data_IF_927494571694
#
_entry.id   IF_927494571694
#
_cell.length_a   1.000
_cell.length_b   1.000
_cell.length_c   1.000
_cell.angle_alpha   90.00
_cell.angle_beta   90.00
_cell.angle_gamma   90.00
#
_symmetry.space_group_name_H-M   'P 1'
#
loop_
_entity.id
_entity.type
_entity.pdbx_description
1 polymer ?
#
# COMPACT_ATOMS: atom_id res chain seq x y z
N UNK A 1 -7.99 -32.80 8.35
CA UNK A 1 -7.58 -31.77 8.66
C UNK A 1 -8.51 -30.56 8.98
N UNK A 2 -8.05 -29.84 10.11
CA UNK A 2 -9.61 -28.65 9.95
C UNK A 2 -9.19 -27.65 9.02
N UNK A 3 -10.18 -27.46 8.54
CA UNK A 3 -10.08 -26.74 6.99
C UNK A 3 -9.29 -25.20 8.19
N UNK A 4 -8.41 -24.38 7.42
CA UNK A 4 -7.74 -23.06 7.68
C UNK A 4 -8.40 -22.08 7.03
N UNK A 5 -9.49 -21.44 7.98
CA UNK A 5 -10.36 -20.26 7.55
C UNK A 5 -9.81 -18.89 7.38
N UNK A 6 -8.14 -18.84 7.32
CA UNK A 6 -6.88 -17.20 7.59
C UNK A 6 -6.66 -17.86 6.36
N UNK A 7 -6.10 -18.52 5.91
CA UNK A 7 -5.04 -18.54 4.63
C UNK A 7 -5.35 -19.74 3.93
N UNK A 8 -4.35 -19.93 3.17
CA UNK A 8 -4.05 -21.47 1.55
C UNK A 8 -2.84 -21.70 2.11
N UNK A 9 -2.04 -21.30 3.53
CA UNK A 9 -0.75 -21.85 3.55
C UNK A 9 -0.69 -23.09 4.02
N UNK A 10 0.15 -24.18 3.26
CA UNK A 10 0.75 -25.29 3.84
C UNK A 10 1.43 -25.49 5.22
N UNK A 11 1.57 -26.95 5.69
CA UNK A 11 2.00 -26.46 6.85
C UNK A 11 3.77 -26.35 7.01
N UNK A 12 4.70 -26.59 5.75
CA UNK A 12 5.81 -25.83 6.06
C UNK A 12 6.00 -24.09 6.01
N UNK A 13 5.22 -23.68 5.44
CA UNK A 13 4.71 -21.92 5.22
C UNK A 13 4.37 -21.58 6.74
N UNK A 14 3.39 -22.18 7.29
CA UNK A 14 2.55 -21.82 8.27
C UNK A 14 3.86 -21.92 9.20
N UNK A 15 4.85 -22.83 10.04
CA UNK A 15 5.63 -23.23 10.82
C UNK A 15 6.65 -21.58 10.60
N UNK A 16 7.15 -21.39 9.42
CA UNK A 16 8.01 -19.92 9.84
C UNK A 16 6.71 -18.45 10.39
N UNK A 17 5.84 -18.72 10.09
CA UNK A 17 4.88 -17.93 10.74
C UNK A 17 4.78 -17.44 12.66
N UNK A 18 5.22 -18.75 12.88
CA UNK A 18 5.42 -19.26 14.29
C UNK A 18 6.38 -18.22 15.32
N UNK A 19 7.66 -18.17 14.23
CA UNK A 19 8.56 -17.19 14.48
C UNK A 19 8.12 -15.70 15.23
N UNK A 20 8.34 -15.56 16.52
CA UNK A 20 8.27 -14.15 17.16
C UNK A 20 8.80 -12.90 16.10
N UNK A 21 10.20 -13.02 15.33
CA UNK A 21 10.93 -12.31 14.84
C UNK A 21 11.12 -13.25 13.17
N UNK A 22 11.41 -12.48 12.10
CA UNK A 22 12.19 -13.05 10.54
C UNK A 22 12.85 -11.91 10.39
N UNK A 23 13.66 -12.26 9.62
CA UNK A 23 14.47 -11.55 8.44
C UNK A 23 14.21 -11.43 7.32
N UNK A 24 13.64 -10.52 6.89
CA UNK A 24 12.91 -10.16 5.24
C UNK A 24 14.54 -9.90 4.19
N UNK A 25 15.05 -10.34 3.58
CA UNK A 25 15.93 -9.67 2.44
C UNK A 25 15.35 -10.04 1.29
N UNK A 26 14.78 -8.24 1.11
CA UNK A 26 13.82 -8.33 -0.64
C UNK A 26 15.11 -8.40 -1.40
N UNK A 27 14.65 -9.23 -2.32
CA UNK A 27 14.99 -8.85 -3.84
C UNK A 27 15.80 -7.43 -4.45
N UNK A 28 17.10 -7.15 -5.03
CA UNK A 28 17.26 -5.97 -5.40
C UNK A 28 16.39 -5.51 -6.40
N UNK A 29 15.61 -4.25 -6.47
CA UNK A 29 14.70 -3.41 -7.05
C UNK A 29 15.62 -2.83 -8.08
N UNK A 30 14.81 -3.63 -9.57
CA UNK A 30 15.36 -3.00 -10.80
C UNK A 30 15.49 -1.31 -10.96
N UNK A 31 16.30 -1.26 -12.10
CA UNK A 31 17.54 0.38 -11.39
C UNK A 31 16.27 1.69 -11.57
N UNK A 32 15.09 1.01 -12.69
CA UNK A 32 13.95 2.52 -12.45
C UNK A 32 13.26 2.71 -11.41
N UNK A 33 13.24 1.68 -10.93
CA UNK A 33 11.90 2.08 -9.86
C UNK A 33 12.53 2.69 -8.50
N UNK A 34 13.97 2.85 -8.41
CA UNK A 34 14.37 3.33 -7.24
C UNK A 34 14.18 5.09 -7.70
N UNK A 35 13.68 5.90 -8.90
CA UNK A 35 12.86 7.41 -8.18
C UNK A 35 11.85 7.74 -7.58
N UNK A 36 11.13 6.53 -6.81
CA UNK A 36 10.26 6.98 -5.99
C UNK A 36 10.42 6.40 -4.70
N UNK A 37 9.96 7.23 -3.87
CA UNK A 37 10.27 8.04 -2.47
C UNK A 37 9.37 6.27 -1.46
N UNK A 38 10.34 6.46 -0.19
CA UNK A 38 10.35 4.60 -0.01
C UNK A 38 9.26 4.03 0.21
N UNK A 39 8.96 2.99 -0.94
CA UNK A 39 7.82 2.19 -0.55
C UNK A 39 8.04 0.95 0.29
N UNK A 40 7.76 0.50 1.42
CA UNK A 40 7.94 -0.85 1.95
C UNK A 40 7.91 -2.27 0.59
N UNK A 41 9.08 -3.24 0.94
CA UNK A 41 8.88 -4.44 -0.08
C UNK A 41 7.97 -4.66 -0.13
N UNK A 42 7.70 -4.96 -1.76
CA UNK A 42 6.21 -5.77 -1.92
C UNK A 42 6.71 -6.95 -1.76
N UNK A 43 7.53 -7.77 -1.48
CA UNK A 43 7.74 -9.51 -1.11
C UNK A 43 7.28 -9.32 0.31
N UNK A 44 7.40 -8.68 1.11
CA UNK A 44 7.04 -8.08 2.35
C UNK A 44 5.54 -7.93 2.66
N UNK A 45 5.10 -7.18 1.58
CA UNK A 45 3.43 -6.88 1.62
C UNK A 45 2.94 -8.22 1.18
N UNK A 46 3.19 -9.21 0.73
CA UNK A 46 2.83 -10.19 -0.49
C UNK A 46 3.02 -11.13 0.93
N UNK A 47 4.07 -11.56 1.60
CA UNK A 47 4.51 -12.59 2.94
C UNK A 47 2.79 -12.07 3.87
N UNK A 48 2.51 -10.77 4.01
CA UNK A 48 1.58 -10.71 5.07
C UNK A 48 0.18 -10.89 4.41
N UNK A 49 -0.19 -10.52 2.99
CA UNK A 49 -1.43 -10.71 2.26
C UNK A 49 -1.24 -11.90 2.18
N UNK A 50 -0.46 -12.90 2.32
CA UNK A 50 -0.94 -14.33 2.02
C UNK A 50 -1.03 -15.07 3.54
N UNK A 51 -0.55 -14.06 4.26
CA UNK A 51 -1.26 -14.78 5.76
C UNK A 51 -2.33 -14.49 6.23
N UNK A 52 -2.67 -13.06 5.99
CA UNK A 52 -4.00 -12.62 6.31
C UNK A 52 -5.17 -13.13 5.59
N UNK A 53 -5.01 -13.88 4.31
CA UNK A 53 -6.24 -13.59 3.41
C UNK A 53 -5.85 -14.96 2.52
N UNK A 54 -7.00 -15.50 1.61
CA UNK A 54 -7.17 -16.43 1.09
C UNK A 54 -7.22 -15.68 -0.71
N UNK A 55 -6.57 -16.65 -1.63
CA UNK A 55 -6.73 -16.30 -2.98
C UNK A 55 -8.00 -15.77 -3.32
N UNK A 56 -7.96 -14.77 -3.65
CA UNK A 56 -9.45 -14.37 -4.80
C UNK A 56 -10.00 -13.72 -3.65
N UNK A 57 -9.82 -13.50 -2.45
CA UNK A 57 -10.29 -12.40 -1.07
C UNK A 57 -9.34 -10.80 -1.66
N UNK A 58 -10.36 -9.75 -1.15
CA UNK A 58 -9.63 -8.90 -1.62
C UNK A 58 -9.02 -7.83 -0.03
N UNK A 59 -7.91 -6.77 -1.09
CA UNK A 59 -7.04 -5.91 -0.46
C UNK A 59 -7.04 -4.44 -0.69
N UNK A 60 -7.17 -3.97 0.15
CA UNK A 60 -7.55 -2.43 0.23
C UNK A 60 -6.05 -1.41 0.43
N UNK A 61 -5.37 -0.84 -0.17
CA UNK A 61 -4.61 0.26 0.79
C UNK A 61 -5.47 1.54 0.26
N UNK A 62 -5.68 2.17 1.47
CA UNK A 62 -6.23 3.41 1.31
C UNK A 62 -5.30 4.56 1.23
N UNK A 63 -4.11 4.80 0.92
CA UNK A 63 -2.59 5.34 0.88
C UNK A 63 -1.72 5.05 -0.44
N UNK A 64 -2.14 4.07 -1.14
CA UNK A 64 -1.12 3.05 -1.78
C UNK A 64 -0.24 3.98 -2.70
N UNK A 65 0.41 4.95 -2.83
CA UNK A 65 1.64 5.76 -3.11
C UNK A 65 1.35 5.10 -4.64
N UNK A 66 2.31 4.84 -4.77
CA UNK A 66 3.59 4.27 -5.71
C UNK A 66 2.65 2.82 -6.19
N UNK A 67 1.82 2.29 -5.67
CA UNK A 67 0.92 0.65 -5.56
C UNK A 67 1.77 -0.62 -4.81
N UNK A 68 2.52 -0.66 -4.24
CA UNK A 68 3.35 -1.82 -3.93
C UNK A 68 2.55 -2.61 -3.02
N UNK A 69 1.27 -2.14 -2.12
CA UNK A 69 0.42 -3.37 -2.10
C UNK A 69 -0.01 -3.94 -3.01
N UNK A 70 -0.37 -3.12 -4.40
CA UNK A 70 -1.42 -3.63 -5.15
C UNK A 70 -0.74 -4.57 -6.12
N UNK A 71 0.84 -4.42 -6.18
CA UNK A 71 1.75 -5.44 -7.27
C UNK A 71 1.79 -6.64 -6.10
N UNK A 72 1.85 -6.67 -5.03
CA UNK A 72 2.05 -7.54 -3.86
C UNK A 72 0.60 -8.43 -3.83
N UNK A 73 -0.84 -7.84 -3.84
CA UNK A 73 -1.91 -8.89 -4.03
C UNK A 73 -1.69 -9.28 -5.23
N UNK A 74 -1.46 -8.56 -6.55
CA UNK A 74 -1.37 -9.39 -7.75
C UNK A 74 -0.38 -10.82 -7.51
N UNK A 75 0.88 -10.51 -7.55
CA UNK A 75 1.79 -11.43 -6.86
C UNK A 75 0.93 -13.15 -6.14
N UNK A 76 0.42 -12.09 -5.19
CA UNK A 76 -0.55 -13.28 -3.99
C UNK A 76 -1.62 -14.00 -4.94
N UNK A 77 -2.18 -13.55 -6.05
CA UNK A 77 -3.42 -14.04 -6.28
C UNK A 77 -4.65 -13.51 -5.53
N UNK A 78 -4.89 -11.83 -5.66
CA UNK A 78 -5.82 -11.31 -4.55
C UNK A 78 -5.90 -10.45 -5.82
N UNK A 79 -7.51 -10.09 -5.62
CA UNK A 79 -7.88 -8.50 -6.11
C UNK A 79 -7.42 -7.56 -5.08
N UNK A 80 -7.30 -6.52 -5.30
CA UNK A 80 -6.69 -5.52 -4.63
C UNK A 80 -7.76 -3.54 -5.25
N UNK A 81 -7.58 -2.55 -4.40
CA UNK A 81 -7.89 -1.48 -4.69
C UNK A 81 -7.10 -0.62 -3.88
N UNK A 82 -6.97 0.37 -4.69
CA UNK A 82 -5.43 1.22 -3.73
C UNK A 82 -6.30 2.76 -4.24
N UNK A 83 -5.82 3.95 -2.78
CA UNK A 83 -6.68 4.63 -3.37
C UNK A 83 -5.09 6.04 -3.39
N UNK A 84 -4.81 6.93 -4.03
CA UNK A 84 -3.35 7.87 -4.06
C UNK A 84 -4.20 8.96 -3.82
N UNK A 85 -4.15 10.14 -3.41
CA UNK A 85 -4.40 11.22 -3.32
C UNK A 85 -3.68 12.10 -4.59
N UNK A 86 -2.32 12.17 -4.65
CA UNK A 86 -1.28 12.57 -5.98
C UNK A 86 -1.96 11.84 -7.19
N UNK A 87 -2.40 12.75 -8.36
CA UNK A 87 -2.20 11.92 -9.71
C UNK A 87 -0.93 11.52 -9.61
N UNK A 88 -0.10 12.41 -9.53
CA UNK A 88 1.13 11.57 -10.46
C UNK A 88 1.61 10.10 -9.72
N UNK A 89 1.56 10.09 -8.39
CA UNK A 89 1.77 8.72 -7.78
C UNK A 89 0.45 7.54 -8.16
N UNK A 90 -0.50 8.36 -8.31
CA UNK A 90 -1.79 7.57 -8.76
C UNK A 90 -1.13 6.76 -10.41
N UNK A 91 -0.52 7.60 -10.90
CA UNK A 91 -0.10 7.63 -12.85
C UNK A 91 1.07 6.53 -12.50
N UNK A 92 1.83 6.45 -11.68
CA UNK A 92 3.05 6.01 -11.49
C UNK A 92 2.53 4.70 -11.01
N UNK A 93 1.91 4.20 -9.89
CA UNK A 93 1.05 3.03 -9.89
C UNK A 93 0.46 2.08 -10.62
N UNK A 94 -0.19 2.67 -11.25
CA UNK A 94 -0.84 2.18 -12.90
C UNK A 94 -0.06 1.89 -13.31
N UNK A 95 0.80 2.37 -13.98
CA UNK A 95 2.19 2.06 -14.68
C UNK A 95 2.73 0.52 -14.41
N UNK A 96 2.71 0.63 -13.05
CA UNK A 96 3.87 -0.42 -12.56
C UNK A 96 2.86 -1.65 -12.21
N UNK A 97 1.54 -1.31 -12.16
CA UNK A 97 0.63 -2.86 -11.49
C UNK A 97 0.31 -3.00 -13.12
N UNK A 98 0.64 -2.53 -14.28
CA UNK A 98 0.39 -2.98 -15.60
C UNK A 98 1.39 -3.59 -15.93
N UNK A 99 2.70 -3.44 -15.60
CA UNK A 99 3.72 -3.86 -16.24
C UNK A 99 3.78 -5.53 -15.75
N UNK A 100 3.59 -5.18 -13.99
CA UNK A 100 3.60 -6.41 -13.32
C UNK A 100 2.31 -7.89 -13.55
N UNK A 101 1.12 -7.18 -14.03
CA UNK A 101 0.23 -7.74 -14.38
C UNK A 101 0.73 -8.32 -15.67
N UNK A 102 1.35 -7.78 -16.92
CA UNK A 102 2.07 -8.48 -18.24
C UNK A 102 3.01 -9.63 -17.65
N UNK A 103 3.63 -8.99 -16.70
CA UNK A 103 4.65 -10.29 -16.42
C UNK A 103 4.35 -11.32 -15.45
N UNK A 104 2.93 -11.66 -15.16
CA UNK A 104 2.65 -12.28 -14.22
C UNK A 104 1.39 -12.84 -15.57
N UNK A 105 0.73 -12.55 -16.43
CA UNK A 105 0.45 -13.48 -18.08
C UNK A 105 -0.88 -13.66 -17.49
N UNK A 106 -1.52 -14.82 -17.60
CA UNK A 106 -2.38 -15.47 -17.22
C UNK A 106 -2.70 -15.85 -15.55
N UNK A 107 -2.15 -15.76 -14.93
CA UNK A 107 -2.25 -15.58 -13.35
C UNK A 107 -2.83 -14.79 -13.16
N UNK A 108 -2.98 -13.33 -13.80
CA UNK A 108 -3.31 -12.13 -13.29
C UNK A 108 -5.10 -11.54 -13.91
N UNK A 109 -5.15 -12.75 -15.20
CA UNK A 109 -6.76 -12.12 -15.85
C UNK A 109 -7.69 -11.93 -15.73
N UNK A 110 -8.50 -13.11 -14.51
CA UNK A 110 -9.40 -12.69 -13.05
C UNK A 110 -8.97 -12.15 -12.57
N UNK A 111 -8.08 -11.18 -12.08
CA UNK A 111 -7.74 -10.41 -10.76
C UNK A 111 -7.92 -9.51 -10.93
N UNK A 112 -8.29 -8.22 -9.68
CA UNK A 112 -8.62 -6.86 -10.00
C UNK A 112 -7.38 -6.36 -9.70
N UNK A 113 -7.12 -5.31 -10.15
CA UNK A 113 -5.86 -4.20 -9.15
C UNK A 113 -6.02 -3.14 -9.97
N UNK A 114 -6.57 -2.22 -8.94
CA UNK A 114 -7.11 -1.22 -9.37
C UNK A 114 -6.44 0.30 -8.78
N UNK A 115 -6.14 1.23 -9.21
CA UNK A 115 -5.47 2.72 -8.49
C UNK A 115 -6.58 3.62 -8.59
N UNK A 116 -7.05 4.22 -7.79
CA UNK A 116 -8.34 5.22 -7.61
C UNK A 116 -7.57 6.51 -7.10
N UNK A 117 -7.29 7.86 -8.15
CA UNK A 117 -6.71 9.02 -8.00
C UNK A 117 -7.81 9.77 -7.09
N UNK A 118 -7.89 9.95 -5.68
CA UNK A 118 -8.84 10.14 -4.74
C UNK A 118 -8.47 10.99 -3.24
N UNK A 119 -9.20 11.11 -2.49
CA UNK A 119 -9.31 11.19 -1.40
C UNK A 119 -9.31 9.78 0.03
N UNK A 120 -8.59 9.67 0.17
CA UNK A 120 -8.97 8.31 1.21
C UNK A 120 -10.00 8.49 2.16
N UNK A 121 -10.46 9.60 2.84
CA UNK A 121 -11.42 10.44 3.62
C UNK A 121 -12.68 9.72 3.23
N UNK A 122 -12.55 9.98 1.65
CA UNK A 122 -14.16 9.79 0.97
C UNK A 122 -14.11 8.21 0.22
N UNK A 123 -13.93 7.08 1.28
CA UNK A 123 -13.97 5.70 0.91
C UNK A 123 -14.97 5.60 0.57
N UNK A 124 -15.98 6.11 1.08
CA UNK A 124 -17.33 5.65 0.79
C UNK A 124 -17.96 5.82 -0.90
N UNK A 125 -17.66 7.10 -1.01
CA UNK A 125 -18.23 7.29 -2.24
C UNK A 125 -17.18 6.59 -3.12
N UNK A 126 -15.90 6.60 -2.98
CA UNK A 126 -15.39 5.57 -4.13
C UNK A 126 -15.94 4.48 -4.00
N UNK A 127 -16.06 3.83 -2.45
CA UNK A 127 -16.73 2.18 -2.98
C UNK A 127 -17.82 2.01 -3.61
N UNK A 128 -18.81 3.03 -3.62
CA UNK A 128 -20.15 3.28 -4.89
C UNK A 128 -19.69 3.24 -6.09
N UNK A 129 -18.67 4.39 -6.31
CA UNK A 129 -18.33 4.59 -7.65
C UNK A 129 -17.83 3.77 -8.20
N UNK A 130 -16.99 3.12 -7.60
CA UNK A 130 -16.04 2.01 -7.87
C UNK A 130 -16.23 0.68 -8.29
N UNK A 131 -17.60 0.60 -7.67
CA UNK A 131 -18.33 -0.55 -7.15
C UNK A 131 -17.24 -1.61 -6.42
N UNK A 132 -16.74 -1.28 -5.01
CA UNK A 132 -15.56 -1.99 -4.76
C UNK A 132 -16.64 -3.11 -3.65
N UNK A 133 -16.03 -4.06 -3.87
CA UNK A 133 -16.61 -5.60 -2.80
C UNK A 133 -15.90 -5.41 -1.72
N UNK A 134 -17.07 -6.39 -0.56
CA UNK A 134 -16.53 -6.14 0.86
C UNK A 134 -14.82 -6.60 0.83
N UNK A 135 -14.41 -5.52 1.69
CA UNK A 135 -13.07 -5.70 1.94
C UNK A 135 -12.28 -6.88 3.04
N UNK A 136 -11.72 -8.16 2.57
CA UNK A 136 -11.23 -9.02 3.51
C UNK A 136 -9.88 -8.24 4.14
N UNK A 137 -8.79 -7.42 3.44
CA UNK A 137 -8.03 -7.17 4.21
C UNK A 137 -7.27 -5.75 3.96
N UNK A 138 -6.87 -4.89 5.20
CA UNK A 138 -6.35 -3.42 4.90
C UNK A 138 -4.88 -3.42 5.55
N UNK A 139 -3.92 -3.18 4.31
CA UNK A 139 -2.79 -3.06 4.50
C UNK A 139 -2.24 -1.91 3.97
N UNK A 140 -1.14 -1.10 4.57
CA UNK A 140 -0.86 0.57 4.05
C UNK A 140 0.58 0.60 5.12
N UNK A 141 1.17 1.95 4.65
CA UNK A 141 2.15 2.92 4.96
C UNK A 141 1.35 4.28 5.74
N UNK A 142 0.50 4.38 5.95
CA UNK A 142 -0.10 6.00 5.82
C UNK A 142 1.41 6.68 5.94
N UNK A 143 1.22 8.31 5.45
CA UNK A 143 2.20 8.99 5.21
C UNK A 143 2.91 9.24 7.19
N UNK A 144 3.98 9.56 7.76
CA UNK A 144 4.49 10.40 8.53
C UNK A 144 3.98 11.26 8.43
N UNK A 145 3.79 11.52 10.00
CA UNK A 145 3.84 13.32 10.45
C UNK A 145 4.79 13.97 10.64
N UNK A 146 4.96 14.96 10.16
CA UNK A 146 5.85 15.91 10.05
C UNK A 146 7.70 15.40 9.79
N UNK A 147 7.69 14.48 8.71
CA UNK A 147 9.23 14.40 8.40
C UNK A 147 10.12 15.54 7.87
N UNK A 148 9.34 16.32 7.34
CA UNK A 148 10.47 17.41 7.30
C UNK A 148 10.75 18.49 7.88
N UNK A 149 9.89 18.88 8.96
CA UNK A 149 10.10 19.87 10.33
C UNK A 149 10.64 19.08 11.52
N UNK A 150 10.71 17.88 11.78
CA UNK A 150 11.19 16.98 12.67
C UNK A 150 13.02 16.82 13.01
N UNK A 151 13.75 17.61 14.16
CA UNK A 151 14.71 17.50 14.51
C UNK A 151 15.77 16.49 14.25
N UNK A 152 16.40 16.54 13.24
CA UNK A 152 17.23 15.73 12.94
C UNK A 152 17.26 15.74 11.05
N UNK A 153 16.53 16.07 10.60
CA UNK A 153 16.41 16.68 8.93
C UNK A 153 17.65 17.10 8.56
N UNK A 154 18.44 17.05 9.11
CA UNK A 154 19.93 17.47 8.65
C UNK A 154 20.90 16.44 7.93
N UNK A 155 20.97 14.86 8.78
CA UNK A 155 21.43 13.71 7.58
C UNK A 155 20.91 13.55 6.35
N UNK A 156 19.29 14.16 6.49
CA UNK A 156 18.60 13.93 5.22
C UNK A 156 18.85 15.07 4.67
N UNK A 157 19.62 16.40 4.76
CA UNK A 157 19.80 17.98 4.19
C UNK A 157 20.80 17.54 3.51
N UNK A 158 21.72 16.49 3.77
CA UNK A 158 23.43 16.29 2.94
C UNK A 158 22.61 15.60 1.87
N UNK A 159 21.79 14.41 1.94
CA UNK A 159 21.02 13.42 0.99
C UNK A 159 20.05 14.52 -0.17
N UNK A 160 19.69 15.41 0.51
CA UNK A 160 18.81 16.62 -0.02
C UNK A 160 19.75 17.14 -1.26
N UNK A 161 21.06 17.34 -1.28
CA UNK A 161 21.83 17.80 -2.12
C UNK A 161 22.16 17.25 -3.84
N UNK A 162 21.71 15.57 -3.49
CA UNK A 162 21.38 14.98 -4.52
C UNK A 162 20.03 14.77 -5.00
N UNK A 163 20.37 15.64 -6.93
CA UNK A 163 19.23 16.13 -7.17
C UNK A 163 17.73 15.50 -7.46
N UNK A 164 17.13 14.74 -6.74
CA UNK A 164 16.38 13.64 -7.43
C UNK A 164 15.91 13.00 -6.13
N UNK A 165 15.20 13.66 -5.19
CA UNK A 165 14.29 12.81 -3.73
C UNK A 165 12.87 14.40 -3.82
N UNK A 166 11.94 13.97 -4.15
CA UNK A 166 10.85 15.30 -3.79
C UNK A 166 10.05 14.44 -3.20
N UNK A 167 10.28 15.49 -1.78
CA UNK A 167 10.11 14.94 -0.04
C UNK A 167 8.94 15.69 0.25
N UNK A 168 8.20 16.74 -0.95
CA UNK A 168 6.99 17.66 -0.58
C UNK A 168 5.96 16.70 -1.15
N UNK A 169 5.25 15.68 -0.94
CA UNK A 169 4.12 14.42 -1.56
C UNK A 169 2.97 15.30 -2.39
N UNK A 170 2.67 16.64 -2.03
CA UNK A 170 1.72 17.26 -2.56
C UNK A 170 1.62 18.68 -1.48
N UNK A 171 0.97 19.73 -2.36
CA UNK A 171 0.81 21.03 -1.98
C UNK A 171 -0.55 20.74 -1.14
N UNK A 172 -1.12 19.73 -1.72
CA UNK A 172 -2.80 19.05 -1.52
C UNK A 172 -3.10 19.44 -0.23
N UNK A 173 -4.18 20.75 0.40
CA UNK A 173 -5.02 21.09 1.90
C UNK A 173 -5.41 19.66 2.38
N UNK A 174 -5.61 18.34 1.86
CA UNK A 174 -6.23 16.74 2.28
C UNK A 174 -5.02 15.66 2.37
N UNK A 175 -3.56 16.24 1.74
CA UNK A 175 -2.47 15.28 2.03
C UNK A 175 -2.20 15.61 3.88
N UNK A 176 -2.15 14.39 3.93
CA UNK A 176 -1.57 14.03 5.57
C UNK A 176 -0.71 14.34 5.92
N UNK A 177 0.21 14.65 4.96
CA UNK A 177 1.78 15.10 4.88
C UNK A 177 1.87 17.00 5.52
N UNK A 178 0.77 17.67 5.09
CA UNK A 178 0.35 18.27 4.83
C UNK A 178 -0.03 19.34 6.49
N UNK A 179 -0.15 18.58 7.43
CA UNK A 179 -0.79 18.94 8.60
C UNK A 179 -0.16 18.88 9.83
N UNK A 180 -0.27 20.34 10.44
CA UNK A 180 0.73 20.95 11.15
C UNK A 180 0.73 20.67 12.31
N UNK A 181 -0.13 20.11 12.76
CA UNK A 181 -0.93 20.06 13.90
C UNK A 181 -0.91 18.70 14.36
N UNK A 182 -0.68 18.04 15.14
CA UNK A 182 -0.25 16.43 15.56
C UNK A 182 -1.86 16.00 15.71
N UNK A 183 -2.36 16.28 16.62
CA UNK A 183 -3.40 16.23 16.99
C UNK A 183 -4.58 16.31 16.13
N UNK A 184 -4.61 17.13 15.32
CA UNK A 184 -5.36 17.23 13.70
C UNK A 184 -4.97 15.88 13.07
N UNK A 185 -3.69 15.72 12.60
CA UNK A 185 -3.06 14.68 12.05
C UNK A 185 -4.06 13.61 12.18
N UNK A 186 -3.58 12.75 13.81
CA UNK A 186 -4.16 11.93 14.45
C UNK A 186 -5.82 11.59 14.00
N UNK A 187 -6.58 12.87 14.09
CA UNK A 187 -8.20 12.93 13.87
C UNK A 187 -8.01 12.45 12.67
N UNK A 188 -7.50 13.02 11.62
CA UNK A 188 -7.82 12.80 10.27
C UNK A 188 -7.54 11.40 9.89
N UNK A 189 -6.16 10.64 10.41
CA UNK A 189 -5.63 9.22 10.19
C UNK A 189 -7.38 8.56 11.11
N UNK A 190 -7.45 8.88 12.17
CA UNK A 190 -8.38 7.84 12.74
C UNK A 190 -9.94 7.99 12.15
N UNK A 191 -10.29 9.18 11.48
CA UNK A 191 -11.50 9.38 10.38
C UNK A 191 -11.81 8.35 9.23
N UNK A 192 -10.61 8.35 8.58
CA UNK A 192 -10.16 7.61 7.13
C UNK A 192 -10.46 5.78 7.99
N UNK A 193 -9.70 5.20 8.81
CA UNK A 193 -9.86 4.21 9.22
C UNK A 193 -11.55 3.87 9.70
N UNK A 194 -11.95 5.14 10.61
CA UNK A 194 -12.97 4.65 11.03
C UNK A 194 -14.35 4.83 9.60
N UNK A 195 -14.29 5.14 8.67
CA UNK A 195 -14.74 5.66 7.64
C UNK A 195 -14.65 3.99 6.52
N UNK A 196 -13.69 3.57 7.17
CA UNK A 196 -13.32 2.44 6.02
C UNK A 196 -14.40 0.91 6.53
N UNK A 197 -14.43 1.20 7.94
CA UNK A 197 -15.42 0.12 8.93
C UNK A 197 -16.31 -0.37 8.72
N UNK A 198 -17.59 0.25 7.72
CA UNK A 198 -18.45 -0.58 7.18
C UNK A 198 -18.57 -1.36 5.92
N UNK A 199 -16.78 -1.72 5.43
CA UNK A 199 -16.52 -2.40 4.23
C UNK A 199 -16.06 -3.73 4.70
N UNK A 200 -15.39 -3.67 5.91
CA UNK A 200 -14.64 -4.83 6.64
C UNK A 200 -15.48 -6.12 7.14
#
# INVERSE_FOLDING_TARGET
>A
MKHNHLNDLDSKEWIKFQKSWFIHAPPPRKKDVRRHPAKFPETLVEEFIRFFTKSGQVVLDPMAGTGSTLVAALRAGRHSYGIELNPHYAEIAGQIIAEERAELGEQANDLTAQIINGNAADFTHHASRFTIPPIDYVITSPPYWDMLHAKGSETQKQRRTAENLDVVYSDNPDDLGNVRDYGAFIEQLVSIYTGLKPFL
#
